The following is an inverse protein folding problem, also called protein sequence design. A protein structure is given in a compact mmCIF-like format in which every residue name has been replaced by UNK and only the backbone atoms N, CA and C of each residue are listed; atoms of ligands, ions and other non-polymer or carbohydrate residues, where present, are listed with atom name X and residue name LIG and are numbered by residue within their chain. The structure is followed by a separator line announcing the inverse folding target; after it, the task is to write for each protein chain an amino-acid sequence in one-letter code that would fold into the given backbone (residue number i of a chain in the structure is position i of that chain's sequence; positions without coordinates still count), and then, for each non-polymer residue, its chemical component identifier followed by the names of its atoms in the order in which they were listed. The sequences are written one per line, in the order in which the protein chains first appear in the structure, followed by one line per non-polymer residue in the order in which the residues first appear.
data_IF_072160854541
#
_entry.id   IF_072160854541
#
_cell.length_a   1.000
_cell.length_b   1.000
_cell.length_c   1.000
_cell.angle_alpha   90.00
_cell.angle_beta   90.00
_cell.angle_gamma   90.00
#
_symmetry.space_group_name_H-M   'P 1'
#
loop_
_entity.id
_entity.type
_entity.pdbx_description
1 polymer ?
#
# COMPACT_ATOMS: atom_id res chain seq x y z
N UNK A 1 -7.24 1.21 18.63
CA UNK A 1 -7.77 0.22 19.70
C UNK A 1 -9.38 0.22 19.69
N UNK A 2 -10.11 -0.78 18.64
CA UNK A 2 -11.33 -0.80 18.76
C UNK A 2 -11.34 -2.37 18.76
N UNK A 3 -12.13 -3.33 19.51
CA UNK A 3 -12.17 -4.43 19.87
C UNK A 3 -13.29 -4.60 18.88
N UNK A 4 -13.21 -5.34 18.21
CA UNK A 4 -14.23 -6.24 17.50
C UNK A 4 -13.50 -7.93 17.09
N UNK A 5 -14.47 -8.42 17.89
CA UNK A 5 -13.75 -10.08 18.07
C UNK A 5 -15.10 -10.38 17.04
N UNK A 6 -14.67 -11.59 16.61
CA UNK A 6 -15.05 -12.29 15.82
C UNK A 6 -16.06 -12.26 14.29
N UNK A 7 -15.64 -12.73 13.40
CA UNK A 7 -16.50 -13.87 12.26
C UNK A 7 -15.42 -14.90 11.87
N UNK A 8 -16.16 -15.74 13.06
CA UNK A 8 -16.36 -17.28 12.69
C UNK A 8 -17.56 -17.42 12.46
N UNK A 9 -16.97 -17.72 10.83
CA UNK A 9 -19.06 -18.23 10.35
C UNK A 9 -18.89 -19.58 10.42
N UNK A 10 -19.78 -20.22 11.15
CA UNK A 10 -20.57 -21.56 11.53
C UNK A 10 -21.55 -21.82 10.32
N UNK A 11 -20.64 -23.41 9.56
CA UNK A 11 -21.73 -24.03 8.45
C UNK A 11 -21.73 -25.37 9.23
N UNK A 12 -22.52 -25.91 10.08
CA UNK A 12 -23.28 -27.44 10.47
C UNK A 12 -23.06 -28.39 9.57
N UNK A 13 -22.15 -29.59 9.84
CA UNK A 13 -21.94 -30.43 9.09
C UNK A 13 -23.29 -30.89 8.03
N UNK A 14 -23.24 -30.92 7.23
CA UNK A 14 -24.62 -31.41 6.53
C UNK A 14 -23.60 -32.08 4.90
N UNK A 15 -23.54 -32.98 5.50
CA UNK A 15 -22.92 -34.03 4.32
C UNK A 15 -23.48 -34.07 3.02
N UNK A 16 -24.30 -32.76 2.08
CA UNK A 16 -24.71 -32.86 1.16
C UNK A 16 -23.89 -33.27 0.30
N UNK A 17 -24.74 -34.76 -0.63
CA UNK A 17 -23.77 -35.57 -1.26
C UNK A 17 -24.62 -34.51 -2.91
N UNK A 18 -23.56 -33.66 -3.14
CA UNK A 18 -24.09 -32.84 -4.50
C UNK A 18 -22.78 -33.20 -5.74
N UNK A 19 -22.68 -34.20 -6.26
CA UNK A 19 -22.32 -35.14 -7.42
C UNK A 19 -20.51 -35.11 -7.26
N UNK A 20 -19.83 -36.00 -7.77
CA UNK A 20 -19.21 -35.98 -7.76
C UNK A 20 -17.37 -35.05 -7.34
N UNK A 21 -17.04 -34.41 -6.84
CA UNK A 21 -16.12 -33.60 -6.25
C UNK A 21 -15.65 -33.33 -4.89
N UNK A 22 -14.64 -32.73 -4.70
CA UNK A 22 -14.17 -32.84 -3.34
C UNK A 22 -13.89 -31.05 -3.15
N UNK A 23 -14.86 -31.06 -1.97
CA UNK A 23 -15.02 -29.51 -1.48
C UNK A 23 -13.79 -29.14 -0.48
N UNK A 24 -12.84 -28.54 -0.46
CA UNK A 24 -11.91 -27.57 0.60
C UNK A 24 -12.26 -26.54 1.34
N UNK A 25 -12.42 -26.67 2.46
CA UNK A 25 -12.57 -25.06 3.31
C UNK A 25 -11.92 -25.13 4.13
N UNK A 26 -10.97 -23.96 3.71
CA UNK A 26 -9.75 -22.92 3.93
C UNK A 26 -10.38 -21.54 4.83
N UNK A 27 -9.91 -21.93 6.34
CA UNK A 27 -9.86 -21.37 7.16
C UNK A 27 -8.69 -20.47 7.36
N UNK A 28 -8.77 -18.94 6.73
CA UNK A 28 -7.86 -17.94 6.80
C UNK A 28 -7.71 -17.75 8.19
N UNK A 29 -6.60 -17.47 9.07
CA UNK A 29 -5.94 -16.76 9.74
C UNK A 29 -5.37 -14.97 9.23
N UNK A 30 -5.49 -14.12 10.36
CA UNK A 30 -4.29 -12.55 9.97
C UNK A 30 -4.73 -12.06 8.42
N UNK A 31 -6.14 -12.29 8.01
CA UNK A 31 -6.23 -11.38 6.67
C UNK A 31 -5.90 -10.27 7.08
N UNK A 32 -6.65 -9.61 8.12
CA UNK A 32 -6.52 -8.18 8.48
C UNK A 32 -4.83 -7.44 7.81
N UNK A 33 -3.90 -8.34 8.62
CA UNK A 33 -2.61 -7.99 8.15
C UNK A 33 -1.73 -8.27 7.15
N UNK A 34 -2.57 -8.87 6.02
CA UNK A 34 -2.41 -8.95 4.50
C UNK A 34 -1.07 -10.57 4.82
N UNK A 35 -1.09 -11.35 5.43
CA UNK A 35 -0.34 -12.35 5.52
C UNK A 35 -0.48 -14.15 5.32
N UNK A 36 -2.18 -13.79 5.92
CA UNK A 36 -2.50 -15.37 6.42
C UNK A 36 -2.83 -16.26 4.91
N UNK A 37 -3.55 -15.59 3.54
CA UNK A 37 -3.69 -16.14 2.63
C UNK A 37 -2.41 -16.68 2.09
N UNK A 38 -1.08 -15.90 2.17
CA UNK A 38 0.19 -16.73 1.28
C UNK A 38 0.76 -17.75 2.51
N UNK A 39 0.37 -17.93 3.52
CA UNK A 39 0.54 -19.23 4.29
C UNK A 39 -0.34 -20.26 3.96
N UNK A 40 -1.79 -20.04 4.11
CA UNK A 40 -2.23 -21.00 2.96
C UNK A 40 -1.93 -21.62 2.33
N UNK A 41 -1.51 -20.90 0.85
CA UNK A 41 -1.30 -21.30 -0.16
C UNK A 41 -0.01 -21.76 0.10
N UNK A 42 1.26 -21.66 1.46
CA UNK A 42 2.31 -22.21 0.47
C UNK A 42 1.95 -23.89 1.71
N UNK A 43 1.10 -24.01 2.28
CA UNK A 43 0.75 -25.11 2.59
C UNK A 43 0.62 -26.42 2.04
N UNK A 44 0.28 -26.20 0.36
CA UNK A 44 -0.07 -27.02 -0.30
C UNK A 44 -1.21 -27.26 -0.47
N UNK A 45 -2.39 -27.21 0.48
CA UNK A 45 -3.65 -27.43 0.82
C UNK A 45 -4.49 -26.68 -0.48
N UNK A 46 -4.15 -26.21 -1.52
CA UNK A 46 -4.86 -25.57 -2.88
C UNK A 46 -4.21 -26.24 -4.15
N UNK A 47 -3.56 -26.82 -3.97
CA UNK A 47 -2.95 -27.15 -5.24
C UNK A 47 -4.14 -28.02 -6.30
N UNK A 48 -4.91 -28.95 -5.79
CA UNK A 48 -5.91 -29.40 -6.45
C UNK A 48 -6.97 -29.25 -6.65
N UNK A 49 -7.51 -27.41 -6.34
CA UNK A 49 -8.70 -27.10 -6.68
C UNK A 49 -8.63 -26.10 -7.44
N UNK A 50 -10.12 -26.31 -8.76
CA UNK A 50 -10.40 -25.86 -9.69
C UNK A 50 -10.85 -24.80 -9.24
N UNK A 51 -11.80 -24.38 -8.63
CA UNK A 51 -12.31 -23.06 -8.38
C UNK A 51 -12.03 -22.42 -7.17
N UNK A 52 -12.17 -21.20 -6.46
CA UNK A 52 -12.10 -20.64 -5.29
C UNK A 52 -13.24 -19.70 -5.36
N UNK A 53 -13.47 -19.77 -4.47
CA UNK A 53 -15.10 -18.66 -3.97
C UNK A 53 -14.80 -18.48 -2.36
N UNK A 54 -14.72 -16.43 -2.33
CA UNK A 54 -14.76 -15.93 -1.36
C UNK A 54 -16.20 -15.03 -0.98
N UNK A 55 -16.24 -14.73 0.46
CA UNK A 55 -17.27 -14.28 0.65
C UNK A 55 -17.08 -12.93 1.83
N UNK A 56 -17.56 -11.98 1.64
CA UNK A 56 -17.30 -10.60 2.63
C UNK A 56 -18.82 -9.98 2.80
N UNK A 57 -18.90 -9.79 4.07
CA UNK A 57 -19.85 -9.44 4.46
C UNK A 57 -19.90 -7.83 4.65
N UNK A 58 -20.67 -7.55 3.99
CA UNK A 58 -20.61 -5.57 4.23
C UNK A 58 -21.64 -4.77 4.49
N UNK A 59 -21.65 -3.77 5.20
CA UNK A 59 -22.78 -3.55 6.07
C UNK A 59 -23.79 -2.25 4.85
N UNK A 60 -23.00 -1.85 4.18
CA UNK A 60 -22.93 -1.37 2.99
C UNK A 60 -24.12 -1.30 1.83
N UNK A 61 -24.44 -2.71 1.74
CA UNK A 61 -25.28 -3.21 0.92
C UNK A 61 -26.53 -3.75 1.32
N UNK A 62 -28.40 -3.60 1.10
CA UNK A 62 -29.44 -4.32 1.93
C UNK A 62 -28.80 -5.77 2.28
N UNK A 63 -29.17 -5.84 3.00
CA UNK A 63 -29.43 -7.11 3.69
C UNK A 63 -30.15 -8.35 3.08
N UNK A 64 -30.03 -9.40 2.57
CA UNK A 64 -30.58 -10.30 1.75
C UNK A 64 -30.08 -10.13 -0.06
N UNK A 65 -29.33 -9.21 -0.01
CA UNK A 65 -28.14 -8.72 -1.19
C UNK A 65 -27.13 -9.68 -1.57
N UNK A 66 -26.64 -10.37 -2.87
CA UNK A 66 -25.71 -10.73 -3.24
C UNK A 66 -24.78 -9.48 -4.49
N UNK A 67 -23.71 -8.81 -4.14
CA UNK A 67 -22.86 -8.07 -5.00
C UNK A 67 -21.94 -8.83 -5.76
N UNK A 68 -21.71 -8.83 -7.21
CA UNK A 68 -20.44 -9.31 -7.44
C UNK A 68 -20.11 -8.79 -8.95
N UNK A 69 -18.77 -8.63 -9.07
CA UNK A 69 -18.32 -8.20 -10.32
C UNK A 69 -17.37 -9.23 -11.54
N UNK A 70 -17.19 -9.28 -12.78
CA UNK A 70 -16.19 -9.67 -13.31
C UNK A 70 -14.96 -8.93 -13.15
N UNK A 71 -13.78 -9.48 -13.11
CA UNK A 71 -12.19 -8.90 -12.92
C UNK A 71 -12.06 -8.61 -11.50
N UNK A 72 -11.02 -7.43 -11.34
CA UNK A 72 -10.40 -6.75 -10.10
C UNK A 72 -11.65 -6.31 -8.93
N UNK A 73 -12.13 -6.60 -7.65
CA UNK A 73 -13.19 -6.16 -7.33
C UNK A 73 -12.71 -5.44 -5.83
N UNK A 74 -11.06 -5.84 -5.75
CA UNK A 74 -10.59 -4.67 -4.17
C UNK A 74 -9.15 -4.49 -4.84
N UNK A 75 -8.86 -3.51 -4.07
CA UNK A 75 -7.32 -2.79 -5.12
C UNK A 75 -6.28 -3.38 -3.44
N UNK A 76 -5.33 -3.62 -3.66
CA UNK A 76 -4.32 -3.82 -2.67
C UNK A 76 -3.69 -2.56 -2.31
N UNK A 77 -3.72 -2.52 -1.32
CA UNK A 77 -2.93 -1.15 -0.59
C UNK A 77 -1.24 -1.53 -0.22
N UNK A 78 0.03 -0.49 -0.93
CA UNK A 78 1.11 -0.78 -0.44
C UNK A 78 1.52 0.37 0.33
N UNK A 79 2.78 0.13 1.17
CA UNK A 79 3.01 1.04 2.19
C UNK A 79 4.08 1.72 1.32
N UNK A 80 4.91 2.89 1.87
CA UNK A 80 5.91 3.67 0.97
C UNK A 80 6.76 4.19 2.39
N UNK A 81 7.74 4.07 2.70
CA UNK A 81 8.89 4.99 4.50
C UNK A 81 10.35 4.72 3.23
N UNK A 82 10.62 6.10 3.85
CA UNK A 82 11.83 6.38 3.22
C UNK A 82 12.44 7.67 4.09
N UNK A 83 13.89 7.74 3.97
CA UNK A 83 14.29 8.63 5.16
C UNK A 83 15.39 9.19 3.72
N UNK A 84 15.03 10.63 3.53
CA UNK A 84 15.68 11.88 2.78
C UNK A 84 16.78 12.25 3.99
N UNK A 85 17.82 12.21 3.65
CA UNK A 85 18.88 12.61 4.48
C UNK A 85 19.94 13.64 3.70
N UNK A 86 19.72 14.95 4.06
CA UNK A 86 20.69 16.13 3.71
C UNK A 86 22.30 16.17 4.23
N UNK A 87 22.27 17.78 4.51
CA UNK A 87 23.93 17.89 5.11
C UNK A 87 22.96 18.80 6.27
N UNK A 88 22.76 19.11 7.32
CA UNK A 88 22.15 19.88 8.15
C UNK A 88 22.54 20.03 9.35
N UNK A 89 23.42 19.43 10.11
CA UNK A 89 24.16 19.04 11.63
C UNK A 89 24.71 20.24 11.85
N UNK A 90 26.01 20.28 12.35
CA UNK A 90 26.49 20.93 13.45
C UNK A 90 26.52 22.46 13.08
N UNK A 91 26.92 22.54 11.61
CA UNK A 91 26.87 24.06 10.61
C UNK A 91 25.74 24.74 10.01
N UNK A 92 24.37 23.78 10.23
CA UNK A 92 23.27 24.17 9.50
C UNK A 92 22.31 25.29 10.09
N UNK A 93 22.92 26.36 10.83
CA UNK A 93 21.79 27.27 10.85
C UNK A 93 21.19 27.93 9.83
N UNK A 94 20.41 27.92 9.69
CA UNK A 94 19.40 28.70 9.18
C UNK A 94 19.51 29.72 8.23
N UNK A 95 21.07 30.70 8.91
CA UNK A 95 21.91 31.98 8.46
C UNK A 95 22.62 31.96 7.35
N UNK A 96 22.83 30.04 7.08
CA UNK A 96 24.46 29.80 6.54
C UNK A 96 23.78 28.68 5.59
N UNK A 97 22.86 29.02 4.62
CA UNK A 97 21.86 27.99 3.76
C UNK A 97 23.47 27.47 2.78
N UNK A 98 24.20 28.05 2.20
CA UNK A 98 25.21 27.52 0.73
C UNK A 98 25.89 26.72 1.90
N UNK A 99 26.28 26.22 2.84
CA UNK A 99 26.57 24.83 2.83
C UNK A 99 26.12 23.57 3.60
N UNK A 100 24.71 23.90 3.13
CA UNK A 100 23.66 22.99 3.70
C UNK A 100 23.16 22.01 2.53
N UNK A 101 22.46 20.58 2.76
CA UNK A 101 21.52 20.36 1.58
C UNK A 101 20.25 20.41 2.40
N UNK A 102 19.43 21.04 2.35
CA UNK A 102 17.96 21.43 3.02
C UNK A 102 17.55 19.43 2.50
N UNK A 103 17.00 19.06 3.48
CA UNK A 103 16.31 18.00 3.12
C UNK A 103 14.58 18.09 3.07
N UNK A 104 14.01 19.31 4.01
CA UNK A 104 13.10 19.55 4.01
C UNK A 104 12.43 20.20 2.30
N UNK A 105 13.58 21.32 1.82
CA UNK A 105 12.67 21.43 0.36
C UNK A 105 13.01 20.53 -0.39
N UNK A 106 14.37 19.40 -0.70
CA UNK A 106 14.12 18.51 -1.31
C UNK A 106 12.85 17.40 -1.32
N UNK A 107 12.69 16.68 -0.24
CA UNK A 107 11.20 16.24 0.16
C UNK A 107 10.47 16.73 0.21
N UNK A 108 9.98 18.17 0.51
CA UNK A 108 8.87 18.98 -0.04
C UNK A 108 8.81 18.81 -2.20
N UNK A 109 9.71 18.95 -2.42
CA UNK A 109 9.83 18.72 -4.03
C UNK A 109 9.61 17.37 -4.62
N UNK A 110 9.91 16.23 -3.73
CA UNK A 110 9.69 15.08 -4.05
C UNK A 110 8.03 14.58 -4.16
N UNK A 111 7.38 15.01 -3.02
CA UNK A 111 5.75 14.82 -2.62
C UNK A 111 5.48 15.37 -3.76
N UNK A 112 6.02 16.87 -4.14
CA UNK A 112 5.03 17.31 -5.66
C UNK A 112 5.54 16.74 -6.93
N UNK A 113 6.52 16.15 -7.31
CA UNK A 113 6.84 15.20 -8.25
C UNK A 113 5.83 13.76 -8.29
N UNK A 114 5.88 13.32 -7.06
CA UNK A 114 5.29 11.65 -6.86
C UNK A 114 3.81 12.23 -7.10
N UNK A 115 2.93 13.48 -6.59
CA UNK A 115 1.58 13.78 -7.14
C UNK A 115 1.26 13.86 -8.21
N UNK A 116 2.25 15.24 -9.02
CA UNK A 116 2.56 15.39 -10.57
C UNK A 116 2.48 13.86 -11.54
N UNK A 117 3.52 12.74 -10.96
CA UNK A 117 3.31 11.74 -11.86
C UNK A 117 1.69 10.73 -11.95
N UNK A 118 1.15 10.72 -10.51
CA UNK A 118 0.14 9.75 -10.55
C UNK A 118 -0.97 10.65 -11.07
N UNK A 119 -1.76 11.46 -10.36
CA UNK A 119 -2.86 12.02 -10.80
C UNK A 119 -2.74 12.97 -12.32
N UNK A 120 -1.65 13.29 -13.10
CA UNK A 120 -2.07 13.74 -13.81
C UNK A 120 -1.17 13.59 -15.15
N UNK A 121 -0.29 12.97 -15.81
CA UNK A 121 0.12 12.73 -17.04
C UNK A 121 0.85 11.12 -17.21
N UNK A 122 0.68 10.61 -16.74
CA UNK A 122 1.49 9.12 -16.54
C UNK A 122 0.54 7.59 -16.14
N UNK A 123 -0.67 7.81 -15.87
CA UNK A 123 -1.69 7.23 -15.41
C UNK A 123 -2.71 7.17 -16.69
N UNK A 124 -3.31 5.75 -17.01
CA UNK A 124 -4.35 5.77 -17.65
C UNK A 124 -5.88 6.55 -16.81
N UNK A 125 -5.95 7.65 -17.52
CA UNK A 125 -7.17 8.09 -16.24
C UNK A 125 -8.25 6.89 -16.47
N UNK A 126 -8.21 5.92 -17.00
CA UNK A 126 -9.72 4.78 -16.29
C UNK A 126 -9.13 3.83 -15.25
N UNK A 127 -7.78 4.06 -15.37
CA UNK A 127 -7.05 3.53 -14.37
C UNK A 127 -6.99 4.06 -12.59
N UNK A 128 -8.07 3.42 -11.93
CA UNK A 128 -7.83 4.43 -10.83
C UNK A 128 -6.75 4.10 -9.75
N UNK A 129 -5.59 5.07 -9.60
CA UNK A 129 -4.59 5.27 -9.28
C UNK A 129 -4.65 6.19 -7.85
N UNK A 130 -4.16 5.86 -6.90
CA UNK A 130 -4.11 6.82 -4.99
C UNK A 130 -2.93 6.40 -4.98
N UNK A 131 -2.10 7.62 -4.76
CA UNK A 131 -0.74 7.79 -3.87
C UNK A 131 -1.53 8.79 -2.85
N UNK A 132 -0.72 8.55 -1.46
CA UNK A 132 -1.03 9.22 -0.32
C UNK A 132 -0.18 9.06 0.62
N UNK A 133 0.45 11.01 0.87
CA UNK A 133 1.56 10.80 1.96
C UNK A 133 0.97 11.26 3.24
N UNK A 134 1.15 10.37 4.38
CA UNK A 134 0.40 10.43 5.13
C UNK A 134 1.99 10.58 6.56
N UNK A 135 2.62 10.78 6.12
CA UNK A 135 3.74 11.09 7.01
C UNK A 135 4.97 11.45 6.40
N UNK A 136 5.15 13.16 7.14
CA UNK A 136 6.63 13.66 6.58
C UNK A 136 7.23 14.94 8.09
N UNK A 137 7.65 14.08 8.71
CA UNK A 137 8.59 14.50 9.70
C UNK A 137 9.91 14.81 9.38
N UNK A 138 10.22 16.31 9.63
CA UNK A 138 12.12 17.02 9.80
C UNK A 138 11.90 17.78 10.79
N UNK A 139 13.10 17.98 10.83
CA UNK A 139 13.17 19.63 12.11
C UNK A 139 12.74 19.40 13.38
N UNK A 140 13.44 19.92 14.09
CA UNK A 140 13.09 19.96 15.71
C UNK A 140 13.05 21.50 16.26
N UNK A 141 13.54 22.06 15.78
CA UNK A 141 14.03 23.91 15.49
C UNK A 141 13.92 24.91 14.77
N UNK A 142 13.42 25.86 15.05
CA UNK A 142 12.82 26.89 13.59
C UNK A 142 14.04 27.59 13.14
N UNK A 143 15.28 27.77 13.73
CA UNK A 143 16.59 28.10 13.27
C UNK A 143 17.50 27.02 12.45
N UNK A 144 17.45 26.10 12.37
CA UNK A 144 18.48 24.55 12.12
C UNK A 144 17.81 23.46 11.27
N UNK A 145 18.78 23.91 10.03
CA UNK A 145 18.00 22.95 8.98
C UNK A 145 18.34 21.31 9.45
N UNK A 146 17.67 20.17 9.26
CA UNK A 146 17.51 18.83 10.00
C UNK A 146 18.51 18.31 8.54
N UNK A 147 19.31 17.21 9.46
CA UNK A 147 20.16 15.98 8.56
C UNK A 147 18.84 15.36 7.57
N UNK A 148 18.14 15.05 8.40
CA UNK A 148 16.87 13.99 7.61
C UNK A 148 15.27 14.48 7.69
N UNK A 149 14.30 14.06 6.56
CA UNK A 149 13.07 14.12 7.06
C UNK A 149 12.63 12.76 6.56
N UNK A 150 11.80 12.33 7.42
CA UNK A 150 10.91 11.05 7.29
C UNK A 150 9.77 11.23 6.60
N UNK A 151 9.66 10.48 5.69
CA UNK A 151 8.02 10.34 4.72
C UNK A 151 7.56 8.96 4.44
N UNK A 152 6.27 8.97 4.96
CA UNK A 152 5.58 7.45 4.53
C UNK A 152 4.25 7.68 4.11
N UNK A 153 3.74 6.68 3.76
CA UNK A 153 2.69 6.95 2.94
C UNK A 153 1.94 5.58 2.33
N UNK A 154 0.69 5.40 1.11
CA UNK A 154 0.30 5.05 0.42
C UNK A 154 0.15 4.64 -0.80
N UNK A 155 0.08 3.73 -1.56
CA UNK A 155 -0.15 3.82 -2.99
C UNK A 155 -0.89 2.64 -3.29
N UNK A 156 -1.97 2.58 -4.06
CA UNK A 156 -3.17 1.84 -4.29
C UNK A 156 -3.33 1.79 -5.84
N UNK A 157 -3.66 0.54 -6.40
CA UNK A 157 -3.86 0.54 -8.00
C UNK A 157 -4.87 -0.86 -8.04
N UNK A 158 -5.95 -0.85 -9.28
CA UNK A 158 -6.34 -2.00 -9.79
C UNK A 158 -5.97 -2.70 -9.94
N UNK A 159 -5.28 -2.39 -11.23
CA UNK A 159 -4.07 -3.44 -12.66
C UNK A 159 -3.18 -3.93 -11.21
N UNK A 160 -2.19 -5.17 -11.33
CA UNK A 160 -1.34 -5.67 -11.09
C UNK A 160 0.00 -4.78 -11.76
N UNK A 161 -0.23 -4.87 -12.82
CA UNK A 161 0.59 -3.55 -13.89
C UNK A 161 1.10 -2.56 -13.51
N UNK A 162 -0.26 -1.89 -13.44
CA UNK A 162 -0.26 -0.24 -12.98
C UNK A 162 0.38 -0.62 -11.49
N UNK A 163 0.41 -1.55 -10.81
CA UNK A 163 0.95 -1.38 -9.50
C UNK A 163 2.43 -1.27 -9.30
N UNK A 164 2.95 -2.14 -10.44
CA UNK A 164 4.23 -2.33 -10.73
C UNK A 164 4.48 -1.16 -11.82
N UNK A 165 4.44 -0.54 -12.11
CA UNK A 165 4.37 0.36 -12.78
C UNK A 165 4.78 2.06 -11.86
N UNK A 166 3.77 2.37 -10.80
CA UNK A 166 3.86 2.88 -10.19
C UNK A 166 4.97 2.71 -8.85
N UNK A 167 5.59 1.55 -8.56
CA UNK A 167 6.47 1.04 -7.44
C UNK A 167 7.93 1.52 -8.59
N UNK A 168 8.17 0.94 -9.94
CA UNK A 168 8.96 1.53 -10.41
C UNK A 168 9.39 3.03 -10.87
N UNK A 169 8.21 3.46 -10.97
CA UNK A 169 8.29 5.38 -11.34
C UNK A 169 8.72 5.74 -9.54
N UNK A 170 8.01 5.48 -8.72
CA UNK A 170 8.40 5.97 -7.41
C UNK A 170 9.96 5.34 -7.47
N UNK A 171 10.62 4.59 -7.37
CA UNK A 171 11.96 3.99 -7.36
C UNK A 171 13.05 4.89 -8.29
N UNK A 172 12.40 5.43 -9.30
CA UNK A 172 13.10 6.42 -10.42
C UNK A 172 13.34 8.01 -9.40
N UNK A 173 12.14 8.17 -9.43
CA UNK A 173 12.00 9.70 -8.88
C UNK A 173 12.99 9.69 -7.28
N UNK A 174 12.93 8.90 -6.48
CA UNK A 174 13.64 8.86 -5.35
C UNK A 174 15.15 8.55 -5.74
N UNK A 175 15.56 7.67 -7.04
CA UNK A 175 17.05 7.52 -7.46
C UNK A 175 16.88 8.73 -7.98
N UNK A 176 16.31 9.33 -9.02
CA UNK A 176 16.96 10.93 -9.60
C UNK A 176 17.24 11.93 -8.55
N UNK A 177 16.32 12.22 -7.32
CA UNK A 177 16.81 12.92 -6.53
C UNK A 177 17.56 12.34 -5.68
N UNK A 178 18.30 11.62 -5.65
CA UNK A 178 19.45 10.76 -4.49
C UNK A 178 20.98 11.02 -5.35
N UNK A 179 20.76 10.90 -6.79
CA UNK A 179 21.99 10.83 -7.13
C UNK A 179 22.27 12.32 -8.54
N UNK A 180 21.11 13.38 -7.67
CA UNK A 180 21.58 14.79 -8.23
C UNK A 180 23.07 15.14 -7.06
N UNK A 181 23.12 14.32 -6.15
CA UNK A 181 24.71 14.71 -5.58
C UNK A 181 25.99 14.02 -6.67
N UNK A 182 25.56 14.76 -7.40
CA UNK A 182 27.13 15.15 -8.15
C UNK A 182 27.57 16.33 -8.59
#
# INVERSE_FOLDING_TARGET
MIHLNKQVIWLISCQLVYKQGTVVLAFQLAEEGGGGAKKVINTGALQNVGAIFRIHVNARYTMGSVATRSGPVMVAARFIESIITGKGGESGYATIPQHTIDPIFVTSNFVVSLQHLIVSREVDPLDSQVLTVGKFQGGGALNIIPDSVSIGGTFRSFSKESTIQLKQRIDEIYLLKASSDC
#
